data_IF_948862223245
#
_entry.id   IF_948862223245
#
_cell.length_a   1.000
_cell.length_b   1.000
_cell.length_c   1.000
_cell.angle_alpha   90.00
_cell.angle_beta   90.00
_cell.angle_gamma   90.00
#
_symmetry.space_group_name_H-M   'P 1'
#
loop_
_entity.id
_entity.type
_entity.pdbx_description
1 polymer ?
#
# COMPACT_ATOMS: atom_id res chain seq x y z
N UNK A 1 10.61 14.70 -21.66
CA UNK A 1 9.84 15.42 -21.51
C UNK A 1 9.74 16.34 -20.09
N UNK A 2 9.30 18.00 -20.37
CA UNK A 2 8.87 18.17 -18.74
C UNK A 2 8.00 17.93 -17.83
N UNK A 3 8.41 18.06 -16.97
CA UNK A 3 6.78 18.02 -16.47
C UNK A 3 6.03 18.59 -16.57
N UNK A 4 5.94 20.47 -16.26
CA UNK A 4 4.55 21.22 -16.63
C UNK A 4 4.50 21.04 -18.49
N UNK A 5 5.10 20.43 -19.30
CA UNK A 5 4.71 20.14 -20.71
C UNK A 5 4.10 18.75 -20.96
N UNK A 6 4.07 17.98 -20.17
CA UNK A 6 3.18 16.69 -19.83
C UNK A 6 1.44 17.26 -19.87
N UNK A 7 1.87 17.90 -18.38
CA UNK A 7 0.19 18.97 -18.21
C UNK A 7 -0.25 19.43 -19.24
N UNK A 8 0.61 20.23 -19.66
CA UNK A 8 -0.02 20.79 -21.08
C UNK A 8 -0.73 20.33 -21.83
N UNK A 9 -0.13 19.15 -22.63
CA UNK A 9 -0.15 18.15 -23.04
C UNK A 9 -1.95 17.10 -22.79
N UNK A 10 -1.67 16.80 -21.61
CA UNK A 10 -2.73 16.05 -21.06
C UNK A 10 -3.69 17.37 -20.85
N UNK A 11 -3.83 18.59 -20.63
CA UNK A 11 -4.97 19.99 -20.60
C UNK A 11 -5.51 19.68 -21.86
N UNK A 12 -4.26 20.00 -23.15
CA UNK A 12 -4.70 20.06 -24.40
C UNK A 12 -6.10 18.18 -25.30
N UNK A 13 -5.31 17.20 -24.50
CA UNK A 13 -6.04 15.72 -24.75
C UNK A 13 -5.33 15.45 -25.39
N UNK A 14 -4.37 15.78 -25.77
CA UNK A 14 -2.86 14.66 -26.87
C UNK A 14 -3.21 13.56 -26.24
N UNK A 15 -4.25 12.23 -27.71
CA UNK A 15 -3.63 10.95 -26.89
C UNK A 15 -2.53 10.68 -27.19
N UNK A 16 -1.46 11.11 -27.77
CA UNK A 16 0.20 10.22 -28.05
C UNK A 16 1.18 10.42 -26.80
N UNK A 17 0.11 11.05 -26.08
CA UNK A 17 0.89 11.47 -24.01
C UNK A 17 1.16 10.31 -23.56
N UNK A 18 0.26 9.35 -23.73
CA UNK A 18 0.79 7.66 -23.17
C UNK A 18 1.60 7.31 -23.34
N UNK A 19 2.04 7.41 -24.49
CA UNK A 19 3.45 6.68 -25.40
C UNK A 19 4.87 7.89 -25.27
N UNK A 20 4.54 8.56 -24.52
CA UNK A 20 5.86 9.75 -24.06
C UNK A 20 6.27 9.51 -23.08
N UNK A 21 8.24 9.96 -23.24
CA UNK A 21 8.63 9.56 -22.49
C UNK A 21 8.94 10.65 -21.44
N UNK A 22 8.80 10.19 -19.98
CA UNK A 22 8.84 11.10 -18.53
C UNK A 22 9.65 10.97 -17.69
N UNK A 23 11.17 11.35 -17.58
CA UNK A 23 12.27 11.08 -16.64
C UNK A 23 12.73 9.75 -17.18
N UNK A 24 12.68 9.42 -18.78
CA UNK A 24 13.00 7.86 -19.13
C UNK A 24 12.14 6.62 -18.82
N UNK A 25 10.86 7.28 -18.41
CA UNK A 25 9.72 6.36 -18.55
C UNK A 25 8.62 6.71 -19.11
N UNK A 26 8.03 5.17 -19.78
CA UNK A 26 6.23 5.86 -20.44
C UNK A 26 5.83 6.33 -19.06
N UNK A 27 4.86 7.91 -19.61
CA UNK A 27 4.00 7.93 -18.56
C UNK A 27 3.07 6.93 -18.30
N UNK A 28 2.57 6.11 -19.05
CA UNK A 28 1.35 5.18 -19.21
C UNK A 28 2.18 4.59 -17.53
N UNK A 29 3.46 3.89 -17.15
CA UNK A 29 3.87 3.72 -16.15
C UNK A 29 3.18 4.48 -14.98
N UNK A 30 4.06 5.42 -15.15
CA UNK A 30 4.16 6.68 -14.44
C UNK A 30 2.50 6.70 -13.74
N UNK A 31 1.39 6.94 -14.68
CA UNK A 31 -0.09 6.64 -14.03
C UNK A 31 -0.32 5.02 -13.19
N UNK A 32 0.48 3.93 -13.50
CA UNK A 32 0.14 2.81 -12.94
C UNK A 32 0.84 3.06 -11.58
N UNK A 33 1.71 3.29 -11.51
CA UNK A 33 2.45 4.03 -10.15
C UNK A 33 1.64 4.53 -8.93
N UNK A 34 1.34 6.33 -9.85
CA UNK A 34 0.18 6.72 -9.30
C UNK A 34 -0.84 6.14 -8.58
N UNK A 35 -1.53 5.33 -9.77
CA UNK A 35 -2.99 5.15 -9.01
C UNK A 35 -2.72 3.98 -7.75
N UNK A 36 -1.60 2.82 -7.70
CA UNK A 36 -1.26 2.11 -6.82
C UNK A 36 -0.40 3.14 -5.03
N UNK A 37 0.10 4.58 -5.47
CA UNK A 37 -0.06 5.20 -4.05
C UNK A 37 -1.02 6.28 -3.67
N UNK A 38 -2.12 6.51 -4.68
CA UNK A 38 -3.01 6.98 -4.46
C UNK A 38 -4.43 5.87 -3.36
N UNK A 39 -4.34 4.49 -4.08
CA UNK A 39 -4.68 3.53 -3.18
C UNK A 39 -4.31 3.53 -2.09
N UNK A 40 -2.85 3.16 -1.77
CA UNK A 40 -2.35 2.73 -0.71
C UNK A 40 -2.79 3.69 0.44
N UNK A 41 -2.39 5.19 -0.13
CA UNK A 41 -2.52 6.17 0.79
C UNK A 41 -3.81 6.35 0.98
N UNK A 42 -5.13 6.28 0.41
CA UNK A 42 -6.71 6.04 0.64
C UNK A 42 -6.91 5.18 1.44
N UNK A 43 -6.46 3.99 1.60
CA UNK A 43 -6.48 3.02 2.57
C UNK A 43 -5.99 3.23 3.74
N UNK A 44 -4.71 4.01 3.88
CA UNK A 44 -4.28 4.43 5.30
C UNK A 44 -4.94 6.02 5.69
N UNK A 45 -5.70 6.56 4.70
CA UNK A 45 -6.81 8.03 5.25
C UNK A 45 -8.09 7.06 5.56
N UNK A 46 -8.47 5.86 5.21
CA UNK A 46 -9.39 5.60 5.97
C UNK A 46 -9.66 4.40 6.92
N UNK A 47 -8.37 3.84 7.11
CA UNK A 47 -7.77 3.30 8.66
C UNK A 47 -8.01 4.36 10.01
N UNK A 48 -7.50 5.37 9.41
CA UNK A 48 -7.55 6.75 10.22
C UNK A 48 -8.73 7.41 10.41
N UNK A 49 -9.84 7.20 9.79
CA UNK A 49 -11.00 7.58 9.97
C UNK A 49 -11.49 6.69 10.78
N UNK A 50 -11.58 5.48 10.70
CA UNK A 50 -12.18 4.67 11.53
C UNK A 50 -11.61 4.93 13.06
N UNK A 51 -10.52 5.20 13.23
CA UNK A 51 -9.66 5.73 14.60
C UNK A 51 -9.05 4.59 15.04
N UNK A 52 -8.13 4.64 15.47
CA UNK A 52 -7.12 3.58 16.51
C UNK A 52 -7.90 3.48 17.49
N UNK A 53 -9.30 3.92 18.50
CA UNK A 53 -9.84 3.49 19.31
C UNK A 53 -10.73 2.68 19.15
N UNK A 54 -11.40 2.57 17.97
CA UNK A 54 -12.06 1.17 17.59
C UNK A 54 -12.02 0.07 17.65
N UNK A 55 -10.64 0.15 16.72
CA UNK A 55 -9.48 -0.83 16.82
C UNK A 55 -8.92 -1.79 18.10
N UNK A 56 -8.65 -0.53 18.28
CA UNK A 56 -8.11 -1.33 20.27
C UNK A 56 -9.59 -1.58 20.91
N UNK A 57 -10.43 -1.10 20.70
CA UNK A 57 -11.70 -1.67 22.03
C UNK A 57 -12.04 -2.64 21.31
N UNK A 58 -12.12 -3.06 20.07
CA UNK A 58 -12.07 -4.20 19.36
C UNK A 58 -11.51 -5.39 19.92
N UNK A 59 -9.75 -5.40 19.89
CA UNK A 59 -8.72 -6.11 20.18
C UNK A 59 -9.15 -6.57 21.66
N UNK A 60 -9.39 -5.42 22.90
CA UNK A 60 -9.52 -5.55 24.11
C UNK A 60 -11.05 -6.52 24.54
N UNK A 61 -12.42 -6.37 23.52
CA UNK A 61 -12.52 -7.12 23.68
C UNK A 61 -12.58 -8.66 23.77
N UNK A 62 -11.39 -8.84 22.27
CA UNK A 62 -10.99 -10.27 22.11
C UNK A 62 -10.18 -11.04 23.07
N UNK A 63 -8.74 -9.67 23.75
CA UNK A 63 -8.36 -10.31 25.04
C UNK A 63 -9.22 -10.67 26.25
N UNK A 64 -10.33 -10.27 26.97
CA UNK A 64 -10.97 -10.14 27.81
C UNK A 64 -11.55 -11.39 27.89
N UNK A 65 -12.12 -11.83 26.58
CA UNK A 65 -12.29 -12.99 26.30
C UNK A 65 -11.47 -14.26 26.56
N UNK A 66 -10.19 -14.27 27.13
CA UNK A 66 -9.27 -15.57 27.77
C UNK A 66 -8.40 -15.87 26.54
N UNK A 67 -8.55 -15.36 25.00
CA UNK A 67 -7.93 -16.86 24.01
C UNK A 67 -6.51 -15.46 23.47
N UNK A 68 -6.22 -14.53 23.98
CA UNK A 68 -5.05 -14.39 24.11
C UNK A 68 -4.00 -14.37 25.08
N UNK A 69 -3.87 -14.58 25.78
CA UNK A 69 -2.79 -14.70 27.04
C UNK A 69 -1.91 -15.70 26.56
N UNK A 70 -1.93 -16.28 25.64
CA UNK A 70 -0.99 -16.93 24.78
C UNK A 70 0.46 -16.08 24.29
N UNK A 71 0.17 -14.77 24.29
CA UNK A 71 0.66 -13.51 23.26
C UNK A 71 1.88 -12.77 24.25
N UNK A 72 2.63 -13.65 24.90
CA UNK A 72 3.43 -12.90 25.60
C UNK A 72 4.33 -12.78 24.17
N UNK A 73 4.70 -11.42 24.20
CA UNK A 73 5.11 -11.19 22.04
C UNK A 73 7.04 -11.18 22.30
N UNK A 74 6.88 -11.92 22.41
CA UNK A 74 8.79 -11.97 21.74
C UNK A 74 8.62 -11.08 20.31
N UNK A 75 9.66 -9.82 20.98
CA UNK A 75 9.98 -8.37 19.83
C UNK A 75 10.73 -9.01 18.50
N UNK A 76 11.42 -9.96 18.85
CA UNK A 76 12.30 -10.92 17.79
C UNK A 76 11.44 -11.40 16.29
N UNK A 77 10.08 -12.44 17.28
CA UNK A 77 9.36 -12.91 16.10
C UNK A 77 8.42 -11.88 15.54
N UNK A 78 8.32 -10.71 15.96
CA UNK A 78 7.70 -9.64 15.48
C UNK A 78 8.32 -8.86 14.19
N UNK A 79 9.48 -8.91 14.73
CA UNK A 79 10.92 -8.40 13.85
C UNK A 79 10.94 -9.36 12.00
N UNK A 80 10.62 -10.25 12.73
CA UNK A 80 11.32 -11.23 11.80
C UNK A 80 9.62 -11.69 10.95
N UNK A 81 8.35 -11.30 10.96
CA UNK A 81 7.87 -10.89 10.62
C UNK A 81 7.28 -10.35 9.60
N UNK A 82 7.81 -8.76 10.33
CA UNK A 82 7.65 -7.58 9.20
C UNK A 82 8.42 -7.44 7.71
N UNK A 83 9.74 -8.38 8.54
CA UNK A 83 10.96 -8.71 7.09
C UNK A 83 10.44 -9.14 5.97
N UNK A 84 9.71 -10.59 6.32
CA UNK A 84 9.52 -11.71 5.79
C UNK A 84 8.16 -10.89 4.80
N UNK A 85 7.49 -10.61 5.68
CA UNK A 85 5.88 -9.43 5.06
C UNK A 85 6.37 -8.68 3.84
N UNK A 86 7.19 -7.74 4.32
CA UNK A 86 7.99 -7.05 3.08
C UNK A 86 8.17 -7.62 1.98
N UNK A 87 9.62 -8.64 2.47
CA UNK A 87 9.93 -8.99 1.67
C UNK A 87 8.81 -9.57 0.29
N UNK A 88 7.68 -10.53 1.26
CA UNK A 88 7.24 -11.88 0.14
C UNK A 88 6.27 -10.52 -0.59
N UNK A 89 5.87 -9.20 -0.07
CA UNK A 89 4.33 -8.39 -0.58
C UNK A 89 5.84 -7.33 -1.75
N UNK A 90 6.72 -6.87 -1.76
CA UNK A 90 7.18 -6.68 -2.43
C UNK A 90 7.97 -7.75 -3.92
N UNK A 91 8.37 -9.03 -3.61
CA UNK A 91 8.31 -9.94 -4.38
C UNK A 91 7.02 -9.88 -5.37
N UNK A 92 5.69 -10.23 -4.40
CA UNK A 92 4.50 -10.20 -5.35
C UNK A 92 4.20 -9.23 -6.39
N UNK A 93 4.60 -8.21 -5.94
CA UNK A 93 4.44 -6.65 -6.30
C UNK A 93 5.03 -7.19 -7.35
N UNK A 94 6.96 -6.91 -7.29
CA UNK A 94 7.39 -7.11 -8.54
C UNK A 94 7.23 -8.49 -9.40
N UNK A 95 6.66 -9.48 -8.80
CA UNK A 95 6.32 -10.38 -9.97
C UNK A 95 5.03 -10.54 -10.67
N UNK A 96 4.20 -9.62 -10.68
CA UNK A 96 3.08 -8.74 -10.58
C UNK A 96 3.88 -7.53 -11.55
N UNK A 97 4.34 -7.09 -11.82
CA UNK A 97 5.26 -5.79 -12.34
C UNK A 97 6.05 -6.27 -13.55
N UNK A 98 6.46 -7.38 -13.11
CA UNK A 98 7.76 -8.17 -13.95
C UNK A 98 6.87 -9.14 -15.04
N UNK A 99 5.73 -9.51 -14.91
CA UNK A 99 5.14 -11.06 -15.54
C UNK A 99 3.67 -10.04 -15.66
N UNK A 100 3.84 -9.21 -17.13
CA UNK A 100 3.03 -8.77 -17.99
C UNK A 100 2.40 -9.78 -19.19
N UNK A 101 3.23 -10.92 -19.12
CA UNK A 101 3.10 -11.79 -20.48
C UNK A 101 2.10 -12.96 -19.94
N UNK A 102 2.31 -13.01 -18.61
CA UNK A 102 0.89 -13.94 -18.48
C UNK A 102 -0.23 -13.73 -18.54
N UNK A 103 -1.01 -14.02 -19.39
CA UNK A 103 -2.59 -13.71 -19.32
C UNK A 103 -3.12 -13.85 -18.28
N UNK A 104 -4.59 -13.13 -17.94
CA UNK A 104 -5.18 -13.07 -16.79
C UNK A 104 -5.32 -14.06 -15.75
N UNK A 105 -5.28 -15.34 -16.59
CA UNK A 105 -5.38 -16.51 -15.14
C UNK A 105 -4.02 -16.60 -14.43
N UNK A 106 -3.03 -16.32 -15.27
CA UNK A 106 -1.52 -16.55 -14.41
C UNK A 106 -1.08 -15.74 -13.36
N UNK A 107 -2.01 -14.14 -13.29
CA UNK A 107 -2.10 -13.19 -12.40
C UNK A 107 -2.90 -13.58 -11.20
N UNK A 108 -4.35 -13.90 -11.65
CA UNK A 108 -5.14 -14.22 -10.95
C UNK A 108 -4.35 -15.30 -9.97
N UNK A 109 -3.85 -16.72 -10.68
CA UNK A 109 -4.10 -17.54 -9.61
C UNK A 109 -2.70 -17.21 -8.72
N UNK A 110 -1.52 -16.29 -9.09
CA UNK A 110 -0.13 -15.76 -8.30
C UNK A 110 -1.15 -15.04 -6.74
N UNK A 111 -2.29 -14.22 -7.55
CA UNK A 111 -2.45 -13.31 -6.42
C UNK A 111 -3.12 -14.08 -5.03
N UNK A 112 -4.21 -15.33 -6.03
CA UNK A 112 -4.63 -16.01 -4.75
C UNK A 112 -3.90 -16.85 -3.78
N UNK A 113 -2.73 -17.33 -4.57
CA UNK A 113 -1.81 -18.14 -3.31
C UNK A 113 -1.06 -17.14 -2.62
N UNK A 114 -0.93 -16.23 -3.00
CA UNK A 114 -0.31 -14.96 -2.12
C UNK A 114 -1.02 -14.60 -0.88
N UNK A 115 -2.41 -14.78 -1.50
CA UNK A 115 -3.22 -13.80 -0.55
C UNK A 115 -4.04 -14.82 0.66
N UNK A 116 -3.42 -16.11 0.90
CA UNK A 116 -3.83 -16.62 2.10
C UNK A 116 -2.36 -16.40 3.08
N UNK A 117 -1.23 -16.63 2.93
CA UNK A 117 -0.40 -16.26 4.00
C UNK A 117 -0.35 -14.65 3.97
N UNK A 118 -0.97 -13.95 3.06
CA UNK A 118 -0.98 -12.42 3.07
C UNK A 118 -1.82 -12.29 4.44
N UNK A 119 -3.03 -12.59 4.39
CA UNK A 119 -4.11 -12.87 5.19
C UNK A 119 -4.14 -13.31 6.86
N UNK A 120 -3.13 -14.09 6.74
CA UNK A 120 -2.71 -14.31 8.10
C UNK A 120 -1.98 -13.89 8.60
N UNK A 121 -0.25 -13.30 7.60
CA UNK A 121 0.17 -12.31 8.45
C UNK A 121 -0.26 -11.18 8.43
N UNK A 122 -1.59 -10.75 7.96
CA UNK A 122 -1.98 -8.57 8.23
C UNK A 122 -2.65 -9.76 9.77
N UNK A 123 -3.72 -10.77 9.62
CA UNK A 123 -4.07 -11.17 11.20
C UNK A 123 -3.03 -10.95 12.50
N UNK A 124 -2.14 -11.47 12.24
CA UNK A 124 -0.74 -11.73 13.14
C UNK A 124 0.14 -10.31 13.28
N UNK A 125 0.30 -9.33 12.24
CA UNK A 125 1.01 -8.27 11.84
C UNK A 125 0.68 -7.11 12.70
N UNK A 126 -0.31 -7.12 11.98
CA UNK A 126 -1.41 -5.92 11.95
C UNK A 126 -1.85 -5.53 13.10
N UNK A 127 -2.37 -6.43 14.22
CA UNK A 127 -2.53 -5.56 15.69
C UNK A 127 -1.59 -5.23 16.34
N UNK A 128 -0.05 -6.24 16.11
CA UNK A 128 1.20 -5.56 16.80
C UNK A 128 1.99 -4.35 16.29
N UNK A 129 1.74 -4.00 15.10
CA UNK A 129 2.54 -3.04 14.29
C UNK A 129 1.50 -1.63 14.60
N UNK A 130 -0.18 -1.98 14.45
CA UNK A 130 -0.75 -0.74 14.99
C UNK A 130 -0.38 -0.23 16.36
N UNK A 131 -0.52 -1.64 17.34
CA UNK A 131 0.04 -0.72 18.85
C UNK A 131 1.26 -0.25 18.65
N UNK A 132 2.34 -0.80 18.31
CA UNK A 132 3.89 0.06 18.04
C UNK A 132 3.41 1.50 17.68
N UNK A 133 2.59 1.63 16.12
CA UNK A 133 2.67 3.17 15.60
C UNK A 133 1.57 3.90 16.63
N UNK A 134 0.77 3.50 17.54
CA UNK A 134 -0.40 4.39 18.19
C UNK A 134 0.70 4.84 19.50
N UNK A 135 1.68 4.14 20.51
CA UNK A 135 2.40 4.18 21.05
C UNK A 135 2.91 5.22 20.49
N UNK A 136 3.39 6.19 19.57
CA UNK A 136 4.32 6.84 18.96
C UNK A 136 3.15 8.06 18.03
N UNK A 137 2.72 8.91 18.79
CA UNK A 137 1.92 9.96 18.15
C UNK A 137 2.66 11.10 16.84
N UNK A 138 3.90 11.11 16.72
CA UNK A 138 4.69 11.60 15.89
C UNK A 138 5.06 10.66 14.99
N UNK A 139 5.09 9.41 14.69
CA UNK A 139 5.24 8.68 13.42
C UNK A 139 3.86 8.44 13.07
N UNK A 140 2.52 8.94 13.87
CA UNK A 140 1.26 8.57 13.56
C UNK A 140 1.13 9.82 12.64
N UNK A 141 1.52 11.02 12.71
CA UNK A 141 1.35 12.11 12.00
C UNK A 141 1.76 12.24 11.24
N UNK A 142 3.19 11.80 10.87
CA UNK A 142 4.44 11.92 9.89
C UNK A 142 3.42 10.87 9.03
N UNK A 143 2.81 10.11 9.19
CA UNK A 143 2.65 8.62 7.73
C UNK A 143 1.07 9.61 7.61
N UNK A 144 0.45 10.36 8.61
CA UNK A 144 -0.68 10.57 7.85
C UNK A 144 -0.66 12.12 6.76
N UNK A 145 0.48 12.99 7.32
CA UNK A 145 0.96 13.97 6.55
C UNK A 145 1.52 12.97 4.81
N UNK A 146 2.41 11.99 4.94
CA UNK A 146 2.89 11.38 4.14
C UNK A 146 2.19 10.67 3.17
N UNK A 147 1.11 10.13 3.50
CA UNK A 147 -0.12 9.68 2.56
C UNK A 147 -0.92 10.47 2.30
N UNK A 148 -1.11 11.66 2.65
CA UNK A 148 -1.82 13.05 2.06
C UNK A 148 -0.85 13.00 1.09
N UNK A 149 0.44 13.81 1.27
CA UNK A 149 0.87 13.68 0.04
C UNK A 149 1.01 12.86 -1.25
N UNK A 150 1.10 11.39 -0.85
CA UNK A 150 1.53 10.62 -1.35
C UNK A 150 -0.08 10.21 -2.03
N UNK A 151 -1.02 10.56 -1.92
CA UNK A 151 -2.10 10.35 -2.51
C UNK A 151 -2.64 11.70 -3.34
N UNK A 152 -2.01 12.81 -3.34
CA UNK A 152 -2.13 14.07 -4.09
C UNK A 152 -0.94 13.88 -5.23
N UNK A 153 0.38 13.53 -4.88
CA UNK A 153 0.75 13.28 -6.30
C UNK A 153 0.26 11.98 -6.64
N UNK A 154 -0.27 10.76 -6.35
CA UNK A 154 -0.26 9.29 -6.69
C UNK A 154 -1.63 10.07 -7.95
N UNK A 155 -2.43 10.71 -7.48
CA UNK A 155 -3.48 11.32 -8.14
C UNK A 155 -2.59 11.96 -9.27
N UNK A 156 -1.91 12.98 -9.03
CA UNK A 156 -1.29 14.12 -10.49
C UNK A 156 -0.82 12.67 -11.54
N UNK A 157 0.19 12.16 -11.10
CA UNK A 157 0.54 10.68 -12.02
C UNK A 157 -0.74 10.21 -12.75
N UNK A 158 -1.78 9.49 -11.80
CA UNK A 158 -3.16 8.79 -12.27
C UNK A 158 -3.49 9.52 -13.65
N UNK A 159 -3.68 10.98 -13.29
CA UNK A 159 -4.26 12.03 -14.55
C UNK A 159 -3.87 11.88 -15.67
N UNK A 160 -2.42 11.96 -15.62
CA UNK A 160 -1.76 12.16 -16.69
C UNK A 160 -1.88 10.80 -17.55
N UNK A 161 -2.17 9.38 -17.51
CA UNK A 161 -2.50 8.68 -18.34
C UNK A 161 -3.31 8.45 -18.20
N UNK A 162 -4.40 9.15 -17.91
CA UNK A 162 -6.23 8.73 -18.36
C UNK A 162 -6.48 9.66 -19.47
#
# INVERSE_FOLDING_TARGET
>A
MGWWEAWTRWAAGDPTLKDAVLWGVKVLWWARIGKLMAFLAGLVLVVDIIGPERIVASVERRVAGGHLDRWRVDRRAARRGVIVFGGLFVLVLVGVVLRLDSGPLGILAIALVASVPALAAVNHLLPRFLTWLYLHDRVVTAIRTASLAAFVVGFHFDMLGS
#
